data_IF_926984381819
#
_entry.id   IF_926984381819
#
_cell.length_a   1.000
_cell.length_b   1.000
_cell.length_c   1.000
_cell.angle_alpha   90.00
_cell.angle_beta   90.00
_cell.angle_gamma   90.00
#
_symmetry.space_group_name_H-M   'P 1'
#
loop_
_entity.id
_entity.type
_entity.pdbx_description
1 polymer ?
#
# COMPACT_ATOMS: atom_id res chain seq x y z
N UNK A 1 -2.58 -0.56 -3.43
CA UNK A 1 -3.10 -1.81 -3.66
C UNK A 1 -3.48 -2.85 -4.49
N UNK A 2 -2.94 -3.63 -4.80
CA UNK A 2 -3.17 -4.52 -5.41
C UNK A 2 -4.77 -5.32 -4.96
N UNK A 3 -5.36 -5.25 -5.75
CA UNK A 3 -6.75 -5.61 -5.98
C UNK A 3 -7.49 -6.69 -6.47
N UNK A 4 -8.24 -7.38 -6.83
CA UNK A 4 -9.61 -7.72 -7.72
C UNK A 4 -10.85 -7.41 -7.61
N UNK A 5 -11.96 -7.53 -8.69
CA UNK A 5 -13.20 -7.25 -8.26
C UNK A 5 -14.23 -8.25 -7.41
N UNK A 6 -13.39 -9.40 -7.53
CA UNK A 6 -14.13 -10.35 -6.89
C UNK A 6 -13.75 -10.59 -5.43
N UNK A 7 -12.64 -9.94 -4.97
CA UNK A 7 -12.27 -9.59 -3.33
C UNK A 7 -12.86 -9.06 -2.37
N UNK A 8 -13.61 -10.16 -1.38
CA UNK A 8 -14.17 -9.27 -0.18
C UNK A 8 -13.55 -8.70 0.29
N UNK A 9 -12.17 -9.05 0.73
CA UNK A 9 -11.59 -8.01 2.04
C UNK A 9 -11.21 -6.38 0.86
N UNK A 10 -10.99 -6.12 0.04
CA UNK A 10 -10.47 -5.73 -1.21
C UNK A 10 -11.80 -4.66 -0.93
N UNK A 11 -13.13 -5.18 -0.94
CA UNK A 11 -14.53 -4.17 -1.16
C UNK A 11 -14.43 -3.78 0.56
N UNK A 12 -14.12 -4.64 1.66
CA UNK A 12 -13.68 -4.38 3.34
C UNK A 12 -12.90 -2.82 3.70
N UNK A 13 -12.02 -3.28 2.93
CA UNK A 13 -11.42 -2.26 2.91
C UNK A 13 -11.49 -0.61 2.12
N UNK A 14 -12.01 -1.21 1.54
CA UNK A 14 -12.73 0.27 0.81
C UNK A 14 -13.64 0.87 1.08
N UNK A 15 -15.03 0.00 1.81
CA UNK A 15 -15.78 0.41 3.13
C UNK A 15 -15.08 0.86 4.69
N UNK A 16 -14.09 0.57 4.98
CA UNK A 16 -13.36 1.30 6.35
C UNK A 16 -12.68 1.97 6.30
N UNK A 17 -12.06 1.80 5.12
CA UNK A 17 -10.63 2.81 5.16
C UNK A 17 -10.89 3.80 4.08
N UNK A 18 -10.78 3.35 3.20
CA UNK A 18 -11.33 3.83 1.61
C UNK A 18 -9.77 5.03 0.72
N UNK A 19 -9.94 4.89 -0.24
CA UNK A 19 -8.74 5.45 -0.81
C UNK A 19 -9.04 6.98 -0.38
N UNK A 20 -9.98 7.64 -0.41
CA UNK A 20 -10.18 9.03 0.47
C UNK A 20 -9.49 9.18 1.55
N UNK A 21 -9.99 8.38 2.80
CA UNK A 21 -9.32 8.82 4.00
C UNK A 21 -7.72 8.24 3.80
N UNK A 22 -7.46 7.38 3.06
CA UNK A 22 -5.78 7.29 3.10
C UNK A 22 -5.47 8.40 2.43
N UNK A 23 -5.72 9.00 1.01
CA UNK A 23 -5.18 9.82 0.37
C UNK A 23 -5.24 11.20 1.14
N UNK A 24 -6.31 11.81 2.07
CA UNK A 24 -6.14 12.73 3.40
C UNK A 24 -4.82 12.41 4.60
N UNK A 25 -4.67 11.24 4.95
CA UNK A 25 -3.88 11.03 5.83
C UNK A 25 -2.45 11.22 5.26
N UNK A 26 -1.98 11.80 6.72
CA UNK A 26 -0.08 12.20 6.34
C UNK A 26 0.38 10.61 5.92
N UNK A 27 0.03 9.65 6.18
CA UNK A 27 0.62 8.70 5.77
C UNK A 27 0.18 8.53 3.98
N UNK A 28 -0.85 8.70 3.61
CA UNK A 28 -1.25 8.56 2.13
C UNK A 28 -0.43 9.86 1.42
N UNK A 29 -0.28 10.93 2.34
CA UNK A 29 -0.01 12.37 1.81
C UNK A 29 1.71 12.18 1.54
N UNK A 30 2.10 10.86 2.30
CA UNK A 30 3.91 10.74 2.12
C UNK A 30 3.70 9.12 1.07
N UNK A 31 2.73 8.40 0.56
CA UNK A 31 2.57 8.00 0.21
C UNK A 31 1.62 7.54 -0.97
N UNK A 32 1.00 8.12 -2.12
CA UNK A 32 -0.22 7.98 -2.57
C UNK A 32 -0.66 6.58 -2.97
N UNK A 33 -1.86 6.27 -2.66
CA UNK A 33 -2.27 4.87 -3.21
C UNK A 33 -2.37 4.83 -4.21
N UNK A 34 -2.07 3.53 -4.89
CA UNK A 34 -2.37 3.14 -6.31
C UNK A 34 -2.99 1.96 -6.19
N UNK A 35 -4.29 1.76 -7.11
CA UNK A 35 -5.28 0.63 -7.02
C UNK A 35 -4.42 0.48 -8.39
N UNK A 36 -4.31 -1.08 -8.21
CA UNK A 36 -4.25 -2.21 -9.50
C UNK A 36 -4.65 -3.26 -9.68
N UNK A 37 -5.42 -3.66 -10.56
CA UNK A 37 -6.32 -4.83 -10.52
C UNK A 37 -5.47 -5.71 -11.13
N UNK A 38 -5.00 -6.83 -10.43
CA UNK A 38 -4.31 -8.14 -11.00
C UNK A 38 -4.88 -9.30 -11.39
N UNK A 39 -6.02 -9.12 -11.83
CA UNK A 39 -7.27 -10.12 -12.25
C UNK A 39 -6.54 -10.54 -13.55
N UNK A 40 -5.92 -9.86 -14.66
CA UNK A 40 -5.31 -9.88 -15.67
C UNK A 40 -3.61 -9.84 -15.51
N UNK A 41 -3.03 -10.27 -14.63
CA UNK A 41 -1.34 -9.87 -14.25
C UNK A 41 -1.14 -8.67 -13.78
N UNK A 42 0.21 -8.52 -13.49
CA UNK A 42 0.95 -7.28 -13.07
C UNK A 42 0.76 -6.44 -14.58
N UNK A 43 1.01 -4.96 -14.18
CA UNK A 43 1.22 -4.26 -15.24
C UNK A 43 3.31 -4.41 -15.16
N UNK A 44 3.58 -3.87 -16.82
CA UNK A 44 5.02 -4.29 -16.80
C UNK A 44 6.32 -3.47 -15.59
N UNK A 45 5.80 -2.20 -15.06
CA UNK A 45 6.83 -1.38 -14.55
C UNK A 45 6.26 -1.89 -12.86
N UNK A 46 5.49 -2.80 -12.67
CA UNK A 46 5.45 -3.75 -11.36
C UNK A 46 5.86 -5.17 -11.28
N UNK A 47 6.31 -5.75 -12.59
CA UNK A 47 7.24 -6.61 -13.07
C UNK A 47 8.13 -7.46 -11.57
N UNK A 48 8.55 -6.20 -11.07
CA UNK A 48 9.54 -6.69 -9.94
C UNK A 48 8.82 -7.27 -8.60
N UNK A 49 7.76 -7.08 -8.70
CA UNK A 49 7.00 -7.64 -7.26
C UNK A 49 7.06 -8.99 -7.74
N UNK A 50 7.27 -10.15 -6.46
CA UNK A 50 7.49 -11.31 -6.26
C UNK A 50 5.75 -11.45 -5.59
N UNK A 51 5.10 -12.68 -5.57
CA UNK A 51 4.06 -12.79 -4.77
C UNK A 51 2.64 -12.07 -4.52
N UNK A 52 2.26 -11.45 -5.71
CA UNK A 52 1.36 -10.14 -5.44
C UNK A 52 0.04 -11.00 -5.74
N UNK A 53 0.04 -12.17 -5.94
CA UNK A 53 -1.45 -12.80 -6.44
C UNK A 53 -2.72 -12.87 -5.33
N UNK A 54 -2.16 -12.60 -4.12
CA UNK A 54 -2.78 -12.30 -2.72
C UNK A 54 -3.47 -11.01 -2.58
N UNK A 55 -4.63 -10.75 -2.50
CA UNK A 55 -5.50 -9.37 -2.48
C UNK A 55 -6.57 -9.43 -1.12
N UNK A 56 -6.63 -8.02 -0.54
CA UNK A 56 -5.70 -7.06 -1.03
C UNK A 56 -4.47 -7.72 -0.54
N UNK A 57 -3.27 -6.54 -0.92
CA UNK A 57 -1.90 -6.18 -1.07
C UNK A 57 -1.38 -5.19 -0.96
N UNK A 58 -0.66 -4.53 0.56
CA UNK A 58 -0.64 -3.10 -0.37
C UNK A 58 0.92 -3.16 0.05
N UNK A 59 1.68 -2.62 -0.94
CA UNK A 59 3.25 -2.33 -1.45
C UNK A 59 3.57 -1.26 -1.08
N UNK A 60 4.42 -0.99 -0.91
CA UNK A 60 5.05 0.20 -0.80
C UNK A 60 6.48 -0.23 -1.73
N UNK A 61 6.74 0.95 -2.57
CA UNK A 61 7.73 1.57 -3.82
C UNK A 61 8.49 2.54 -3.63
N UNK A 62 9.74 2.08 -3.51
CA UNK A 62 10.21 3.82 -4.00
C UNK A 62 11.05 3.05 -4.88
N UNK A 63 12.08 3.93 -6.30
CA UNK A 63 12.96 4.18 -7.17
C UNK A 63 12.75 2.47 -8.08
N UNK A 64 11.51 2.40 -7.86
CA UNK A 64 11.17 1.06 -8.35
C UNK A 64 11.57 0.06 -7.77
N UNK A 65 11.70 -0.50 -6.18
CA UNK A 65 12.07 -1.10 -5.77
C UNK A 65 11.42 -1.60 -4.26
N UNK A 66 10.77 -2.68 -4.12
CA UNK A 66 9.74 -2.71 -2.92
C UNK A 66 10.58 -2.24 -1.40
N UNK A 67 9.93 -2.10 -1.07
CA UNK A 67 10.53 -1.22 0.43
C UNK A 67 10.00 -2.63 1.40
N UNK A 68 8.67 -2.73 1.34
CA UNK A 68 7.67 -3.38 1.98
C UNK A 68 6.39 -3.79 1.53
N UNK A 69 5.57 -4.77 2.50
CA UNK A 69 4.08 -4.68 2.05
C UNK A 69 3.42 -5.12 3.32
N UNK A 70 1.99 -5.20 3.09
CA UNK A 70 0.74 -5.65 3.99
C UNK A 70 0.04 -6.66 3.15
N UNK A 71 -0.28 -7.80 3.75
CA UNK A 71 -0.71 -8.81 3.14
C UNK A 71 -2.02 -9.06 3.52
N UNK A 72 -3.28 -8.81 2.96
CA UNK A 72 -5.10 -9.20 3.39
C UNK A 72 -5.07 -7.71 4.41
N UNK A 73 -6.15 -8.08 4.32
CA UNK A 73 -7.08 -6.95 5.27
C UNK A 73 -7.65 -7.21 6.72
N UNK A 74 -7.39 -7.34 8.06
CA UNK A 74 -8.49 -7.37 8.89
C UNK A 74 -9.38 -6.83 9.78
N UNK A 75 -8.44 -5.77 9.53
CA UNK A 75 -10.02 -4.50 10.37
C UNK A 75 -8.64 -3.15 9.74
N UNK A 76 -9.38 -2.11 10.09
CA UNK A 76 -8.47 -0.87 10.02
C UNK A 76 -7.78 -0.62 10.90
N UNK A 77 -8.12 -0.61 12.63
CA UNK A 77 -7.05 -0.16 13.47
C UNK A 77 -5.77 -0.84 12.95
N UNK A 78 -5.94 -2.27 12.87
CA UNK A 78 -4.88 -3.04 12.34
C UNK A 78 -3.72 -2.30 10.80
N UNK A 79 -4.53 -2.41 10.25
CA UNK A 79 -3.83 -1.67 8.60
C UNK A 79 -3.24 -0.49 9.16
N UNK A 80 -3.82 0.71 9.95
CA UNK A 80 -3.39 1.82 10.14
C UNK A 80 -2.07 1.33 10.76
N UNK A 81 -1.95 1.06 11.75
CA UNK A 81 -0.65 0.39 12.76
C UNK A 81 0.30 -0.29 11.48
N UNK A 82 -0.10 -1.00 10.80
CA UNK A 82 1.10 -1.74 9.74
C UNK A 82 1.46 -0.77 9.24
N UNK A 83 0.88 0.61 8.30
CA UNK A 83 1.02 0.91 7.70
C UNK A 83 2.05 2.15 7.97
N UNK A 84 1.70 2.81 9.51
CA UNK A 84 2.71 3.19 10.27
C UNK A 84 4.05 3.10 9.70
N UNK A 85 3.97 1.32 10.55
CA UNK A 85 5.22 1.07 10.59
C UNK A 85 6.02 0.73 9.18
N UNK A 86 5.07 0.27 8.20
CA UNK A 86 5.68 -0.01 7.08
C UNK A 86 6.22 1.38 6.19
N UNK A 87 5.38 2.81 6.53
CA UNK A 87 5.93 4.14 5.90
C UNK A 87 7.13 4.74 6.82
N UNK A 88 7.40 4.25 8.30
CA UNK A 88 9.02 4.48 8.58
C UNK A 88 9.96 3.83 7.88
N UNK A 89 9.86 2.93 7.58
CA UNK A 89 10.82 2.68 6.74
C UNK A 89 11.32 3.74 5.68
N UNK A 90 10.70 4.37 5.04
CA UNK A 90 10.87 5.31 4.27
C UNK A 90 12.03 6.09 5.01
N UNK A 91 13.11 6.94 3.91
CA UNK A 91 14.02 7.62 4.54
C UNK A 91 13.11 8.77 4.75
N UNK A 92 13.16 9.26 6.12
CA UNK A 92 13.08 10.76 6.69
C UNK A 92 13.33 12.01 5.86
N UNK A 93 12.37 12.64 5.17
CA UNK A 93 12.97 13.23 4.68
C UNK A 93 13.38 14.84 4.93
N UNK A 94 14.74 15.05 5.06
CA UNK A 94 15.03 16.65 5.28
C UNK A 94 14.95 16.58 6.97
N UNK A 95 16.19 15.89 7.77
CA UNK A 95 16.03 16.64 8.97
C UNK A 95 17.70 16.36 9.59
N UNK A 96 17.87 15.82 8.51
CA UNK A 96 19.51 15.12 8.41
C UNK A 96 20.70 16.27 7.50
N UNK A 97 20.01 17.25 6.86
CA UNK A 97 21.08 18.10 6.03
C UNK A 97 21.60 19.47 6.68
N UNK A 98 21.06 19.48 7.84
CA UNK A 98 21.03 20.76 8.66
C UNK A 98 21.50 20.25 10.28
N UNK A 99 22.92 19.87 10.00
CA UNK A 99 23.70 19.56 11.38
C UNK A 99 25.47 19.50 10.67
#
# INVERSE_FOLDING_TARGET
>A
MLERHDCPWCRRWHREVGQQSWDRSNLGQRAPLRRVDVASGLPANLGFLRNWRFTPTFVLVQDEAEIGRIIGYQADLFFWQQAEALIARLPQTAREERR
#
